data_IF_995112656032
#
_entry.id   IF_995112656032
#
_cell.length_a   1.000
_cell.length_b   1.000
_cell.length_c   1.000
_cell.angle_alpha   90.00
_cell.angle_beta   90.00
_cell.angle_gamma   90.00
#
_symmetry.space_group_name_H-M   'P 1'
#
loop_
_entity.id
_entity.type
_entity.pdbx_description
1 polymer ?
#
# COMPACT_ATOMS: atom_id res chain seq x y z
N UNK A 1 20.72 15.62 30.70
CA UNK A 1 19.97 15.94 30.19
C UNK A 1 18.75 15.84 29.89
N UNK A 2 17.83 15.82 30.60
CA UNK A 2 16.25 15.03 30.50
C UNK A 2 15.50 16.04 29.09
N UNK A 3 15.41 15.14 27.91
CA UNK A 3 14.47 15.46 26.30
C UNK A 3 13.34 16.09 27.14
N UNK A 4 13.29 17.04 27.66
CA UNK A 4 12.23 17.91 27.54
C UNK A 4 11.16 17.46 26.34
N UNK A 5 10.05 15.97 26.99
CA UNK A 5 9.32 15.24 25.80
C UNK A 5 8.49 16.58 25.63
N UNK A 6 8.28 16.59 24.52
CA UNK A 6 7.38 17.93 23.70
C UNK A 6 5.89 17.16 23.59
N UNK A 7 4.98 17.65 24.25
CA UNK A 7 3.99 16.98 24.43
C UNK A 7 2.52 17.84 23.51
N UNK A 8 1.52 17.37 22.68
CA UNK A 8 0.67 17.76 22.17
C UNK A 8 0.07 19.52 22.48
N UNK A 9 -0.19 19.31 23.67
CA UNK A 9 -0.56 20.70 24.80
C UNK A 9 0.59 21.75 24.69
N UNK A 10 2.07 21.06 25.12
CA UNK A 10 3.03 22.31 25.13
C UNK A 10 3.21 22.43 23.55
N UNK A 11 2.89 22.21 22.80
CA UNK A 11 3.71 22.57 21.60
C UNK A 11 2.41 23.56 20.44
N UNK A 12 1.08 23.27 21.01
CA UNK A 12 -0.23 24.16 20.31
C UNK A 12 -0.02 25.31 21.39
N UNK A 13 -0.14 25.47 22.79
CA UNK A 13 0.24 26.40 23.74
C UNK A 13 1.60 27.21 23.21
N UNK A 14 2.30 26.78 22.83
CA UNK A 14 3.70 27.20 21.97
C UNK A 14 3.70 28.04 20.62
N UNK A 15 2.62 27.27 19.74
CA UNK A 15 2.38 27.97 18.59
C UNK A 15 1.12 29.33 18.95
N UNK A 16 0.61 29.28 19.74
CA UNK A 16 -0.55 29.90 20.37
C UNK A 16 -0.06 31.29 21.05
N UNK A 17 0.75 31.46 21.43
CA UNK A 17 1.79 32.34 22.32
C UNK A 17 2.57 32.98 21.04
N UNK A 18 2.98 32.32 19.76
CA UNK A 18 3.58 33.28 18.72
C UNK A 18 2.52 33.06 17.28
N UNK A 19 1.10 33.31 17.57
CA UNK A 19 0.33 34.01 17.12
C UNK A 19 -0.39 32.84 16.07
N UNK A 20 -0.46 32.01 16.21
CA UNK A 20 -0.78 30.77 15.02
C UNK A 20 -1.98 29.71 16.32
N UNK A 21 -2.57 28.67 15.70
CA UNK A 21 -3.29 28.00 15.87
C UNK A 21 -2.73 26.53 15.41
N UNK A 22 -3.20 25.45 16.02
CA UNK A 22 -2.53 24.37 15.92
C UNK A 22 -4.17 23.18 15.65
N UNK A 23 -4.29 22.61 14.19
CA UNK A 23 -5.25 21.77 14.32
C UNK A 23 -4.30 20.46 14.19
N UNK A 24 -4.92 19.13 14.45
CA UNK A 24 -5.08 18.19 13.97
C UNK A 24 -5.86 18.07 12.74
N UNK A 25 -5.85 17.41 11.49
CA UNK A 25 -6.35 17.12 10.36
C UNK A 25 -6.03 15.93 9.84
N UNK A 26 -7.19 15.90 8.69
CA UNK A 26 -7.01 14.34 7.73
C UNK A 26 -7.70 13.22 7.92
N UNK A 27 -6.56 11.92 8.09
CA UNK A 27 -6.73 10.77 8.29
C UNK A 27 -6.95 10.47 9.85
N UNK A 28 -6.10 11.20 10.94
CA UNK A 28 -6.55 10.94 11.85
C UNK A 28 -7.53 11.69 12.87
N UNK A 29 -7.98 12.53 12.78
CA UNK A 29 -9.51 13.00 12.96
C UNK A 29 -10.42 12.04 12.08
N UNK A 30 -10.47 11.57 10.82
CA UNK A 30 -11.51 10.59 10.46
C UNK A 30 -11.54 9.20 11.35
N UNK A 31 -10.37 8.99 11.42
CA UNK A 31 -10.01 7.29 12.34
C UNK A 31 -10.70 7.86 13.69
N UNK A 32 -10.68 8.78 14.30
CA UNK A 32 -10.80 9.16 15.94
C UNK A 32 -12.28 9.26 15.76
N UNK A 33 -13.24 9.92 14.80
CA UNK A 33 -14.46 10.05 14.59
C UNK A 33 -15.08 8.84 14.31
N UNK A 34 -14.46 7.86 13.86
CA UNK A 34 -14.83 6.53 13.75
C UNK A 34 -14.57 5.72 14.81
N UNK A 35 -13.89 6.44 16.06
CA UNK A 35 -13.53 5.20 17.37
C UNK A 35 -12.28 4.65 17.10
N UNK A 36 -11.16 4.77 15.93
CA UNK A 36 -10.13 4.26 15.64
C UNK A 36 -9.00 4.69 15.95
N UNK A 37 -8.18 4.05 16.90
CA UNK A 37 -7.12 4.96 16.92
C UNK A 37 -6.18 5.16 16.29
N UNK A 38 -5.87 6.90 16.06
CA UNK A 38 -5.15 7.09 14.41
C UNK A 38 -3.63 6.47 14.67
N UNK A 39 -2.48 5.81 13.55
CA UNK A 39 -1.73 5.46 13.38
C UNK A 39 -0.60 6.47 13.13
N UNK A 40 -1.11 7.49 12.39
CA UNK A 40 -0.35 8.74 11.99
C UNK A 40 -1.26 10.27 12.98
N UNK A 41 0.04 11.28 12.95
CA UNK A 41 -1.00 12.28 13.84
C UNK A 41 -0.70 13.71 12.59
N UNK A 42 -1.34 14.00 12.11
CA UNK A 42 -1.26 15.15 10.80
C UNK A 42 -1.63 16.42 11.24
N UNK A 43 -0.62 17.74 11.63
CA UNK A 43 -0.90 19.24 12.22
C UNK A 43 -0.99 19.79 11.02
N UNK A 44 -1.98 21.08 11.29
CA UNK A 44 -2.26 22.06 10.48
C UNK A 44 -1.82 23.15 11.47
N UNK A 45 -0.71 23.91 10.85
CA UNK A 45 -0.93 25.38 11.43
C UNK A 45 -1.39 26.21 10.47
N UNK A 46 -2.31 27.34 11.46
CA UNK A 46 -2.57 28.35 10.92
C UNK A 46 -2.03 29.94 12.15
N UNK A 47 -2.17 31.16 10.91
CA UNK A 47 -2.02 32.02 11.46
C UNK A 47 -0.44 32.49 11.88
N UNK A 48 0.56 31.26 11.63
CA UNK A 48 2.08 31.64 11.65
C UNK A 48 2.69 31.45 10.36
N UNK A 49 3.60 32.50 10.44
CA UNK A 49 4.38 32.15 9.20
C UNK A 49 5.96 31.06 9.71
N UNK A 50 6.24 30.18 8.45
CA UNK A 50 7.29 29.36 8.45
C UNK A 50 8.73 29.64 9.22
N UNK A 51 9.03 31.03 9.07
CA UNK A 51 10.19 31.67 9.76
C UNK A 51 10.11 31.96 11.05
N UNK A 52 9.08 32.01 11.41
CA UNK A 52 8.45 32.02 13.20
C UNK A 52 8.68 31.00 13.58
N UNK A 53 8.33 29.72 13.05
CA UNK A 53 7.91 28.26 13.11
C UNK A 53 9.04 28.21 13.84
N UNK A 54 10.12 28.05 12.37
CA UNK A 54 11.54 27.70 12.66
C UNK A 54 12.23 28.22 13.46
N UNK A 55 12.21 29.10 14.22
CA UNK A 55 12.84 30.33 15.33
C UNK A 55 12.22 29.49 16.72
N UNK A 56 11.20 28.88 16.34
CA UNK A 56 10.67 28.34 17.93
C UNK A 56 10.73 27.02 18.10
N UNK A 57 11.10 26.30 16.77
CA UNK A 57 11.16 24.73 16.49
C UNK A 57 12.21 24.41 15.67
N UNK A 58 13.82 24.91 16.18
CA UNK A 58 14.86 25.00 15.04
C UNK A 58 15.14 23.53 15.29
N UNK A 59 14.80 22.24 15.78
CA UNK A 59 14.82 21.07 16.11
C UNK A 59 14.28 20.14 14.37
N UNK A 60 12.94 21.28 14.11
CA UNK A 60 12.17 20.66 13.31
C UNK A 60 12.63 20.19 12.10
N UNK A 61 12.32 19.33 11.57
CA UNK A 61 13.21 18.56 10.28
C UNK A 61 12.50 19.02 8.45
N UNK A 62 12.86 19.61 7.98
CA UNK A 62 11.99 20.35 6.67
C UNK A 62 12.25 19.22 6.08
N UNK A 63 11.03 18.60 5.30
CA UNK A 63 10.46 17.60 4.38
C UNK A 63 10.10 18.32 3.04
N UNK A 64 9.96 18.04 2.17
CA UNK A 64 9.07 18.02 0.84
C UNK A 64 9.79 19.19 0.22
N UNK A 65 10.25 19.48 -1.63
CA UNK A 65 10.48 20.17 -2.09
C UNK A 65 9.53 21.70 -2.73
N UNK A 66 8.60 21.30 -2.95
CA UNK A 66 7.19 22.13 -3.54
C UNK A 66 6.49 22.91 -2.25
N UNK A 67 6.66 22.37 -1.31
CA UNK A 67 5.46 22.67 -0.28
C UNK A 67 6.56 22.26 1.35
N UNK A 68 6.62 22.68 2.21
CA UNK A 68 7.53 22.48 3.71
C UNK A 68 6.60 22.02 4.41
N UNK A 69 6.62 20.82 4.52
CA UNK A 69 6.31 19.65 6.03
C UNK A 69 7.36 19.77 7.02
N UNK A 70 6.87 19.75 8.19
CA UNK A 70 7.73 19.52 9.07
C UNK A 70 7.81 18.45 9.67
N UNK A 71 8.92 17.55 10.41
CA UNK A 71 8.33 16.39 10.82
C UNK A 71 9.11 16.95 12.37
N UNK A 72 8.55 16.34 13.42
CA UNK A 72 8.82 16.53 14.79
C UNK A 72 8.61 15.43 15.41
N UNK A 73 9.45 15.01 16.68
CA UNK A 73 8.83 14.10 17.56
C UNK A 73 7.68 14.98 18.92
N UNK A 74 6.01 14.04 18.60
CA UNK A 74 5.05 14.88 19.56
C UNK A 74 4.35 13.78 20.44
N UNK A 75 4.34 13.96 21.80
CA UNK A 75 3.74 12.58 22.80
C UNK A 75 4.77 11.45 22.04
N UNK A 76 5.97 11.41 22.11
CA UNK A 76 7.36 10.57 21.49
C UNK A 76 6.67 9.86 20.27
N UNK A 77 6.14 10.38 19.32
CA UNK A 77 5.28 9.82 17.70
C UNK A 77 6.22 11.16 17.07
N UNK A 78 6.89 10.00 15.92
CA UNK A 78 6.75 11.20 14.77
C UNK A 78 5.32 11.75 14.13
N UNK A 79 5.57 13.27 13.69
CA UNK A 79 4.15 14.09 13.84
C UNK A 79 4.43 14.82 12.15
N UNK A 80 3.70 15.16 11.50
CA UNK A 80 4.08 15.82 10.16
C UNK A 80 2.88 16.98 10.54
N UNK A 81 3.89 18.17 10.32
CA UNK A 81 3.28 19.49 10.75
C UNK A 81 3.87 20.15 9.14
N UNK A 82 2.01 20.87 8.68
CA UNK A 82 2.17 21.42 7.92
C UNK A 82 1.45 22.83 7.87
N UNK A 83 1.38 23.55 7.25
CA UNK A 83 0.91 25.33 7.02
C UNK A 83 -0.49 25.19 6.39
N UNK A 84 -1.52 25.76 6.92
CA UNK A 84 -2.52 25.93 6.10
C UNK A 84 -2.33 26.87 4.57
N UNK A 85 -2.98 26.39 3.53
CA UNK A 85 -2.37 26.83 2.08
C UNK A 85 -3.56 26.55 1.42
N UNK A 86 -3.91 27.47 0.12
CA UNK A 86 -4.63 27.39 -0.48
C UNK A 86 -3.81 26.68 -1.87
N UNK A 87 -4.58 26.22 -2.72
CA UNK A 87 -4.01 25.31 -4.26
C UNK A 87 -4.69 26.24 -5.11
N UNK A 88 -4.15 26.64 -6.27
CA UNK A 88 -4.54 27.00 -7.42
C UNK A 88 -4.36 26.42 -8.84
N UNK A 89 -4.68 25.68 -10.00
CA UNK A 89 -4.44 25.16 -10.87
C UNK A 89 -4.16 26.23 -12.02
N UNK A 90 -2.70 25.80 -12.26
CA UNK A 90 -2.72 27.27 -13.68
C UNK A 90 -1.70 26.30 -14.59
N UNK A 91 -1.81 25.37 -14.44
CA UNK A 91 -1.43 24.67 -15.35
C UNK A 91 -1.58 23.08 -15.59
N UNK A 92 -1.02 22.26 -16.35
CA UNK A 92 -1.45 20.66 -16.47
C UNK A 92 -0.46 19.71 -15.23
N UNK A 93 -1.08 18.89 -14.76
CA UNK A 93 -0.60 17.69 -13.88
C UNK A 93 -0.18 18.12 -13.05
N UNK A 94 0.71 17.38 -11.85
CA UNK A 94 1.05 17.60 -10.49
C UNK A 94 1.80 19.00 -10.28
N UNK A 95 2.71 19.31 -11.58
CA UNK A 95 3.54 20.68 -11.59
C UNK A 95 2.56 21.90 -11.75
N UNK A 96 1.47 22.22 -12.21
CA UNK A 96 0.57 22.55 -12.66
C UNK A 96 -0.15 24.05 -11.45
N UNK A 97 0.53 23.52 -10.25
CA UNK A 97 -0.34 24.17 -9.31
C UNK A 97 0.55 25.63 -8.79
N UNK A 98 0.20 26.64 -8.97
CA UNK A 98 0.40 27.59 -7.33
C UNK A 98 -0.02 27.46 -6.16
N UNK A 99 0.33 27.21 -5.12
CA UNK A 99 0.73 27.19 -3.86
C UNK A 99 0.59 28.45 -3.03
N UNK A 100 0.20 28.96 -2.48
CA UNK A 100 -0.31 30.32 -1.80
C UNK A 100 -0.46 29.28 0.26
N UNK A 101 0.65 30.03 1.04
CA UNK A 101 1.12 29.96 2.21
C UNK A 101 1.02 30.87 2.97
N UNK A 102 0.17 31.82 3.52
CA UNK A 102 0.57 32.75 4.26
C UNK A 102 -0.76 32.71 5.97
N UNK A 103 -0.46 33.73 6.66
CA UNK A 103 -0.72 33.33 8.20
C UNK A 103 -2.46 33.52 7.97
N UNK A 104 -2.87 34.66 7.13
CA UNK A 104 -4.32 34.78 6.68
C UNK A 104 -5.53 33.52 6.02
N UNK A 105 -4.69 32.76 5.79
CA UNK A 105 -5.79 31.62 5.36
C UNK A 105 -5.89 31.18 6.65
N UNK A 106 -7.45 30.61 6.13
CA UNK A 106 -7.48 29.77 7.85
C UNK A 106 -7.68 28.32 7.48
N UNK A 107 -8.34 27.71 8.35
CA UNK A 107 -8.03 25.88 8.48
C UNK A 107 -9.87 25.62 7.57
N UNK A 108 -10.27 26.17 7.31
CA UNK A 108 -11.73 26.00 6.70
C UNK A 108 -11.09 25.85 5.00
N UNK A 109 -10.39 27.18 4.41
CA UNK A 109 -9.75 27.40 3.41
C UNK A 109 -8.85 26.42 3.07
N UNK A 110 -7.69 25.52 4.23
CA UNK A 110 -6.93 24.72 3.65
C UNK A 110 -8.05 23.22 3.70
N UNK A 111 -9.09 23.15 4.51
CA UNK A 111 -9.97 21.82 4.65
C UNK A 111 -10.48 21.96 3.29
N UNK A 112 -10.76 23.08 2.40
CA UNK A 112 -11.82 23.22 1.53
C UNK A 112 -11.25 22.32 0.17
N UNK A 113 -9.66 22.65 -0.50
CA UNK A 113 -8.84 22.46 -1.22
C UNK A 113 -8.78 20.90 -1.00
N UNK A 114 -9.14 20.02 -0.02
CA UNK A 114 -8.76 18.27 0.44
C UNK A 114 -9.34 17.50 -0.37
N UNK A 115 -8.78 16.30 -0.43
CA UNK A 115 -10.14 15.19 -1.93
C UNK A 115 -11.20 14.90 -1.11
N UNK A 116 -11.60 14.72 0.01
CA UNK A 116 -13.00 14.13 0.55
C UNK A 116 -13.37 14.43 1.53
N UNK A 117 -14.62 14.88 1.98
CA UNK A 117 -15.13 15.26 2.71
C UNK A 117 -14.75 14.24 4.29
N UNK A 118 -14.20 13.49 4.23
CA UNK A 118 -14.05 12.47 5.32
C UNK A 118 -12.76 12.79 6.03
N UNK A 119 -11.68 13.45 5.38
CA UNK A 119 -10.60 13.89 5.49
C UNK A 119 -10.75 15.50 5.80
N UNK A 120 -11.59 15.96 5.24
CA UNK A 120 -11.86 17.58 5.57
C UNK A 120 -12.40 18.24 6.63
N UNK A 121 -12.15 17.61 7.82
CA UNK A 121 -12.17 17.34 8.88
C UNK A 121 -10.73 18.26 10.14
N UNK A 122 -11.29 19.31 10.83
CA UNK A 122 -10.21 19.56 11.78
C UNK A 122 -10.69 19.39 13.12
N UNK A 123 -9.45 19.06 14.25
CA UNK A 123 -9.12 19.81 15.48
C UNK A 123 -8.70 20.39 16.15
N UNK A 124 -9.02 20.97 16.62
CA UNK A 124 -8.30 22.26 16.97
C UNK A 124 -7.56 21.60 18.71
N UNK A 125 -6.45 21.90 18.91
CA UNK A 125 -5.09 20.88 19.88
C UNK A 125 -5.57 21.18 21.18
N UNK A 126 -5.88 22.55 21.67
CA UNK A 126 -6.21 23.37 22.38
C UNK A 126 -7.53 22.96 23.34
N UNK A 127 -8.75 23.62 22.10
CA UNK A 127 -10.03 23.39 22.74
C UNK A 127 -10.68 21.89 22.29
N UNK A 128 -10.30 21.28 21.48
CA UNK A 128 -11.27 20.22 21.50
C UNK A 128 -12.43 20.51 20.25
N UNK A 129 -12.08 22.04 20.17
CA UNK A 129 -13.64 22.39 19.16
C UNK A 129 -13.57 21.05 17.99
N UNK A 130 -14.57 21.08 16.85
CA UNK A 130 -14.02 20.34 15.93
C UNK A 130 -14.51 21.12 14.81
N UNK A 131 -14.12 21.44 13.34
CA UNK A 131 -14.30 22.26 12.47
C UNK A 131 -14.52 21.10 11.31
N UNK A 132 -15.94 21.55 10.93
CA UNK A 132 -16.22 19.90 9.66
C UNK A 132 -17.36 21.03 9.21
N UNK A 133 -16.92 22.24 8.14
CA UNK A 133 -17.47 22.71 7.05
C UNK A 133 -17.80 21.88 5.84
N UNK A 134 -17.86 20.65 5.57
CA UNK A 134 -18.39 19.70 4.81
C UNK A 134 -19.04 18.68 5.29
N UNK A 135 -19.40 18.36 6.18
CA UNK A 135 -20.45 17.32 6.67
C UNK A 135 -19.19 16.14 6.79
N UNK A 136 -18.05 15.96 6.79
CA UNK A 136 -17.01 14.83 7.02
C UNK A 136 -18.09 13.81 7.70
N UNK A 137 -18.27 14.28 9.02
CA UNK A 137 -18.74 13.78 10.11
C UNK A 137 -19.94 12.81 9.59
N UNK A 138 -20.59 13.50 8.99
CA UNK A 138 -22.62 12.64 8.50
C UNK A 138 -21.70 11.60 7.83
N UNK A 139 -20.72 11.91 6.76
CA UNK A 139 -20.35 10.93 5.68
C UNK A 139 -19.94 9.92 6.17
N UNK A 140 -18.94 10.45 7.07
CA UNK A 140 -18.39 8.78 7.90
C UNK A 140 -19.44 8.18 8.32
N UNK A 141 -20.08 8.71 9.24
CA UNK A 141 -21.97 7.52 10.17
C UNK A 141 -22.31 7.23 8.55
N UNK A 142 -22.63 7.77 7.56
CA UNK A 142 -23.42 7.23 6.29
C UNK A 142 -22.39 5.93 5.51
N UNK A 143 -21.17 5.96 5.73
CA UNK A 143 -19.95 5.29 4.84
C UNK A 143 -20.12 5.64 3.28
N UNK A 144 -20.32 7.31 3.47
CA UNK A 144 -19.81 8.15 1.98
C UNK A 144 -18.31 8.63 1.69
N UNK A 145 -17.75 8.53 0.63
CA UNK A 145 -16.80 8.81 0.02
C UNK A 145 -17.13 10.07 -0.75
N UNK A 146 -17.00 11.36 -0.58
CA UNK A 146 -17.50 12.37 -1.17
C UNK A 146 -16.09 13.63 -1.61
N UNK A 147 -16.17 14.00 -2.74
CA UNK A 147 -15.21 15.13 -2.86
C UNK A 147 -15.79 16.08 -2.14
N UNK A 148 -14.49 16.65 -0.98
CA UNK A 148 -14.95 18.19 -0.88
C UNK A 148 -15.69 19.48 -1.74
N UNK A 149 -15.16 19.47 -2.51
CA UNK A 149 -15.14 20.21 -3.66
C UNK A 149 -15.40 20.12 -4.97
N UNK A 150 -15.57 21.00 -6.13
CA UNK A 150 -15.34 20.85 -7.33
C UNK A 150 -13.97 20.95 -7.90
N UNK A 151 -13.18 21.72 -6.69
CA UNK A 151 -11.32 21.30 -7.04
C UNK A 151 -11.01 20.06 -6.37
N UNK A 152 -11.89 18.88 -6.42
CA UNK A 152 -11.26 18.11 -6.42
C UNK A 152 -10.71 17.46 -7.96
N UNK A 153 -11.08 17.79 -9.25
CA UNK A 153 -10.62 17.16 -10.41
C UNK A 153 -9.40 17.91 -10.67
N UNK A 154 -8.82 19.30 -9.52
CA UNK A 154 -7.58 19.98 -9.82
C UNK A 154 -6.14 18.93 -9.96
N UNK A 155 -5.69 18.33 -9.30
CA UNK A 155 -4.77 17.60 -9.03
C UNK A 155 -5.51 15.60 -9.03
N UNK A 156 -5.12 15.24 -10.36
CA UNK A 156 -5.59 13.88 -10.66
C UNK A 156 -5.60 12.91 -9.72
N UNK A 157 -4.32 13.02 -9.28
CA UNK A 157 -3.96 11.57 -8.25
C UNK A 157 -4.91 11.58 -6.87
N UNK A 158 -6.19 12.77 -6.60
CA UNK A 158 -7.16 12.27 -5.81
C UNK A 158 -7.91 10.81 -6.09
N UNK A 159 -8.14 10.57 -7.77
CA UNK A 159 -8.94 10.25 -8.58
C UNK A 159 -8.19 8.46 -7.68
N UNK A 160 -7.14 8.54 -8.17
CA UNK A 160 -6.49 7.45 -6.96
C UNK A 160 -6.19 7.14 -6.01
N UNK A 161 -6.85 7.83 -4.74
CA UNK A 161 -6.64 8.32 -3.52
C UNK A 161 -8.35 8.25 -3.20
N UNK A 162 -9.55 8.75 -3.69
CA UNK A 162 -10.46 8.14 -3.54
C UNK A 162 -10.71 6.44 -3.45
N UNK A 163 -10.38 5.92 -5.14
CA UNK A 163 -10.26 4.71 -5.14
C UNK A 163 -9.39 3.50 -4.12
N UNK A 164 -8.14 4.12 -3.25
CA UNK A 164 -7.68 3.88 -2.13
C UNK A 164 -8.23 3.79 -0.68
N UNK A 165 -8.72 5.01 -0.71
CA UNK A 165 -10.03 5.25 0.44
C UNK A 165 -11.46 4.23 0.38
N UNK A 166 -12.00 3.95 -1.03
CA UNK A 166 -12.72 3.02 -0.90
C UNK A 166 -12.47 1.76 -0.57
N UNK A 167 -11.62 1.57 -0.46
CA UNK A 167 -10.65 -0.14 -0.70
C UNK A 167 -9.94 -0.45 1.08
N UNK A 168 -9.87 0.99 1.61
CA UNK A 168 -9.52 0.69 3.09
C UNK A 168 -10.35 1.10 3.90
N UNK A 169 -11.37 1.77 3.57
CA UNK A 169 -12.63 2.20 4.53
C UNK A 169 -13.87 1.25 4.39
N UNK A 170 -13.95 0.68 3.37
CA UNK A 170 -15.34 -0.01 2.81
C UNK A 170 -16.45 0.94 2.49
N UNK A 171 -16.08 2.36 2.17
CA UNK A 171 -16.90 2.99 2.40
C UNK A 171 -17.56 3.52 0.74
N UNK A 172 -18.77 3.25 0.73
CA UNK A 172 -19.37 3.98 -1.08
C UNK A 172 -18.82 5.12 -1.54
N UNK A 173 -19.01 5.18 -2.86
CA UNK A 173 -18.51 6.36 -3.60
C UNK A 173 -19.48 6.99 -3.88
N UNK A 174 -19.94 8.32 -3.68
CA UNK A 174 -21.32 9.31 -4.31
C UNK A 174 -21.10 9.62 -5.62
N UNK A 175 -22.19 9.59 -6.33
CA UNK A 175 -22.18 9.15 -7.63
C UNK A 175 -21.51 10.31 -8.46
N UNK A 176 -21.51 11.36 -8.10
CA UNK A 176 -21.22 13.04 -8.20
C UNK A 176 -19.65 12.63 -8.04
N UNK A 177 -19.24 12.12 -7.26
CA UNK A 177 -17.43 11.97 -7.04
C UNK A 177 -16.87 11.14 -7.95
N UNK A 178 -17.61 10.30 -8.22
CA UNK A 178 -17.62 8.90 -9.21
C UNK A 178 -17.22 9.89 -10.35
N UNK A 179 -18.28 11.02 -10.73
CA UNK A 179 -17.91 11.58 -12.06
C UNK A 179 -16.77 12.30 -12.04
N UNK A 180 -16.88 13.57 -10.86
CA UNK A 180 -15.61 14.10 -11.05
C UNK A 180 -14.15 13.16 -11.27
N UNK A 181 -14.22 11.94 -10.27
CA UNK A 181 -12.93 10.94 -10.55
C UNK A 181 -12.69 10.52 -12.19
N UNK A 182 -13.76 10.67 -12.86
CA UNK A 182 -13.60 10.00 -14.42
C UNK A 182 -13.02 11.49 -15.36
N UNK A 183 -13.27 12.33 -14.82
CA UNK A 183 -12.37 13.63 -15.82
C UNK A 183 -10.83 13.54 -15.47
N UNK A 184 -10.80 12.86 -14.26
CA UNK A 184 -8.85 12.51 -14.31
C UNK A 184 -8.01 11.88 -15.38
N UNK A 185 -8.93 11.29 -16.12
CA UNK A 185 -8.20 10.41 -17.45
C UNK A 185 -7.08 10.71 -17.83
N UNK A 186 -7.27 12.39 -18.75
CA UNK A 186 -6.56 12.98 -19.58
C UNK A 186 -4.98 12.73 -19.14
N UNK A 187 -5.37 13.18 -17.33
CA UNK A 187 -4.14 14.09 -17.08
C UNK A 187 -3.28 13.09 -16.46
N UNK A 188 -3.91 11.93 -15.61
CA UNK A 188 -3.66 10.65 -14.59
C UNK A 188 -2.57 9.85 -15.05
N UNK A 189 -2.81 9.79 -16.57
CA UNK A 189 -1.51 8.86 -16.90
C UNK A 189 -0.33 9.52 -16.92
N UNK A 190 0.26 11.30 -16.92
CA UNK A 190 1.16 12.25 -17.20
C UNK A 190 1.20 11.92 -15.55
N UNK A 191 1.27 11.19 -14.55
CA UNK A 191 1.44 11.61 -13.01
C UNK A 191 2.86 11.11 -12.83
N UNK A 192 3.63 11.15 -12.00
CA UNK A 192 5.23 10.39 -11.53
C UNK A 192 4.38 8.71 -11.08
N UNK A 193 5.35 8.27 -11.46
CA UNK A 193 5.18 6.82 -11.76
C UNK A 193 5.32 6.16 -9.46
N UNK A 194 6.48 6.94 -8.97
CA UNK A 194 6.47 7.24 -7.54
C UNK A 194 4.82 7.52 -6.67
N UNK A 195 4.39 8.48 -7.35
CA UNK A 195 3.03 8.73 -6.80
C UNK A 195 2.03 7.61 -7.30
N UNK A 196 1.97 7.11 -8.29
CA UNK A 196 1.15 6.46 -8.31
C UNK A 196 1.14 5.29 -7.57
N UNK A 197 2.57 4.67 -7.41
CA UNK A 197 3.02 3.19 -7.03
C UNK A 197 3.39 3.60 -5.38
N UNK A 198 3.10 5.06 -4.95
CA UNK A 198 3.02 5.02 -3.75
C UNK A 198 1.21 5.04 -2.91
N UNK A 199 0.44 5.53 -3.85
CA UNK A 199 -0.72 4.78 -3.96
C UNK A 199 -1.23 3.14 -3.28
N UNK A 200 -0.35 2.99 -4.68
CA UNK A 200 -0.69 1.08 -4.92
C UNK A 200 -0.42 0.45 -3.70
N UNK A 201 0.56 0.88 -3.02
CA UNK A 201 1.56 0.55 -1.72
C UNK A 201 0.87 0.38 -0.76
N UNK A 202 0.07 1.72 -0.39
CA UNK A 202 -1.00 1.76 0.68
C UNK A 202 -2.06 0.92 0.78
N UNK A 203 -2.64 1.01 -0.54
CA UNK A 203 -3.44 0.17 -0.82
C UNK A 203 -3.65 -1.46 -0.74
N UNK A 204 -2.29 -2.09 -0.84
CA UNK A 204 -1.64 -3.55 -0.86
C UNK A 204 -1.23 -3.60 0.71
N UNK A 205 -0.98 -2.76 1.24
CA UNK A 205 -0.59 -2.86 2.86
C UNK A 205 -1.87 -2.31 3.44
N UNK A 206 -2.54 -1.83 3.30
CA UNK A 206 -3.83 -1.48 4.47
C UNK A 206 -4.93 -1.57 4.32
N UNK A 207 -5.55 -1.82 2.80
CA UNK A 207 -6.61 -2.49 2.43
C UNK A 207 -7.22 -3.97 3.17
N UNK A 208 -8.46 -4.13 3.44
CA UNK A 208 -9.00 -5.64 3.73
C UNK A 208 -9.33 -5.79 2.23
N UNK A 209 -9.86 -5.24 1.63
CA UNK A 209 -10.17 -5.79 0.21
C UNK A 209 -9.76 -4.69 -0.85
N UNK A 210 -8.37 -5.16 -1.39
CA UNK A 210 -7.52 -4.22 -2.44
C UNK A 210 -8.42 -4.10 -3.69
N UNK A 211 -8.63 -5.74 -3.82
CA UNK A 211 -9.15 -5.94 -5.62
C UNK A 211 -10.78 -4.59 -5.88
N UNK A 212 -11.12 -3.57 -4.28
CA UNK A 212 -11.64 -2.65 -5.03
C UNK A 212 -11.19 -1.45 -4.88
N UNK A 213 -9.68 -1.47 -5.16
CA UNK A 213 -9.44 0.08 -5.55
C UNK A 213 -9.36 -0.31 -7.75
N UNK A 214 -8.88 -1.41 -8.12
CA UNK A 214 -8.52 -1.79 -9.14
C UNK A 214 -10.13 -1.56 -10.06
N UNK A 215 -11.23 -1.84 -9.33
CA UNK A 215 -12.40 -2.22 -9.55
C UNK A 215 -13.32 -0.53 -9.87
N UNK A 216 -12.75 0.59 -9.00
CA UNK A 216 -13.16 1.53 -8.52
C UNK A 216 -12.51 2.63 -10.01
N UNK A 217 -11.39 2.18 -10.26
CA UNK A 217 -10.85 2.55 -11.22
C UNK A 217 -10.94 1.94 -12.81
N UNK A 218 -11.37 0.71 -12.55
CA UNK A 218 -12.22 0.62 -13.85
C UNK A 218 -13.85 0.63 -14.22
N UNK A 219 -14.60 0.95 -13.24
CA UNK A 219 -15.61 2.27 -13.15
C UNK A 219 -15.35 3.51 -13.61
N UNK A 220 -14.21 4.02 -13.22
CA UNK A 220 -13.93 5.52 -13.45
C UNK A 220 -13.10 5.40 -14.89
N UNK A 221 -13.12 4.56 -15.90
CA UNK A 221 -12.52 4.39 -16.85
C UNK A 221 -10.92 4.86 -16.65
N UNK A 222 -10.19 4.61 -15.85
CA UNK A 222 -8.56 5.11 -15.21
C UNK A 222 -8.24 3.87 -15.28
N UNK A 223 -8.54 3.18 -15.17
CA UNK A 223 -7.61 1.60 -14.69
C UNK A 223 -6.60 1.32 -16.06
N UNK A 224 -6.75 1.99 -17.26
CA UNK A 224 -6.00 1.88 -18.33
C UNK A 224 -4.95 3.02 -17.95
N UNK A 225 -4.99 4.12 -17.50
CA UNK A 225 -4.39 5.20 -17.17
C UNK A 225 -3.27 5.04 -16.56
N UNK A 226 -3.15 4.13 -15.89
CA UNK A 226 -2.33 3.91 -14.80
C UNK A 226 -2.14 2.41 -14.65
N UNK A 227 -2.34 1.45 -14.82
CA UNK A 227 -2.67 0.13 -14.97
C UNK A 227 -3.00 -0.87 -16.18
N UNK A 228 -2.26 -0.33 -17.16
CA UNK A 228 -2.48 -0.96 -18.08
C UNK A 228 -2.22 -2.54 -18.22
N UNK A 229 -1.27 -3.17 -17.59
CA UNK A 229 -1.52 -4.56 -17.73
C UNK A 229 -2.46 -5.04 -17.08
N UNK A 230 -2.83 -4.38 -16.05
CA UNK A 230 -4.40 -5.11 -15.44
C UNK A 230 -5.38 -4.56 -16.30
N UNK A 231 -5.66 -3.48 -16.93
CA UNK A 231 -6.67 -3.20 -17.77
C UNK A 231 -6.52 -4.55 -19.09
N UNK A 232 -5.56 -4.89 -19.29
CA UNK A 232 -5.41 -5.68 -20.55
C UNK A 232 -5.62 -7.17 -20.34
N UNK A 233 -5.90 -7.19 -19.17
CA UNK A 233 -6.28 -8.69 -19.21
C UNK A 233 -7.86 -8.94 -19.15
N UNK A 234 -7.73 -10.33 -19.62
CA UNK A 234 -9.67 -10.59 -20.36
C UNK A 234 -10.58 -10.90 -19.08
N UNK A 235 -11.43 -10.45 -19.11
CA UNK A 235 -12.81 -10.15 -18.42
C UNK A 235 -12.64 -10.92 -17.28
N UNK A 236 -12.69 -12.21 -17.17
CA UNK A 236 -12.22 -14.13 -16.41
C UNK A 236 -11.13 -13.68 -15.67
N UNK A 237 -9.96 -13.34 -16.32
CA UNK A 237 -8.84 -13.39 -15.68
C UNK A 237 -8.57 -12.35 -15.10
N UNK A 238 -9.47 -11.03 -14.84
CA UNK A 238 -9.46 -9.65 -14.33
C UNK A 238 -9.97 -9.96 -12.95
N UNK A 239 -11.35 -11.28 -13.19
CA UNK A 239 -11.65 -11.42 -11.59
C UNK A 239 -10.90 -11.78 -11.31
N UNK A 240 -10.32 -13.62 -11.80
CA UNK A 240 -9.44 -14.31 -10.47
C UNK A 240 -8.35 -13.28 -10.44
N UNK A 241 -7.87 -12.48 -11.07
CA UNK A 241 -7.18 -11.75 -10.07
C UNK A 241 -7.18 -10.79 -9.32
N UNK A 242 -8.42 -10.01 -9.17
CA UNK A 242 -9.10 -9.60 -8.04
C UNK A 242 -9.60 -10.75 -7.03
N UNK A 243 -9.71 -11.57 -6.92
CA UNK A 243 -10.33 -12.74 -6.43
C UNK A 243 -9.39 -13.18 -5.73
N UNK A 244 -7.74 -13.56 -6.32
CA UNK A 244 -6.91 -14.09 -5.82
C UNK A 244 -6.23 -13.01 -4.76
N UNK A 245 -6.20 -11.56 -5.23
CA UNK A 245 -5.58 -10.62 -4.15
C UNK A 245 -6.50 -10.25 -3.07
N UNK A 246 -7.83 -10.22 -3.13
CA UNK A 246 -9.01 -10.59 -1.85
C UNK A 246 -8.35 -11.28 -1.17
N UNK A 247 -8.31 -12.75 -1.43
CA UNK A 247 -8.02 -13.70 -0.58
C UNK A 247 -6.72 -13.88 0.18
N UNK A 248 -5.67 -13.36 -0.58
CA UNK A 248 -4.09 -13.57 0.10
C UNK A 248 -4.78 -12.23 0.78
N UNK A 249 -5.42 -11.13 0.34
CA UNK A 249 -5.72 -9.72 1.78
C UNK A 249 -5.79 -10.15 3.08
N UNK A 250 -6.26 -11.51 3.11
CA UNK A 250 -7.44 -11.90 4.45
C UNK A 250 -6.35 -12.76 5.07
N UNK A 251 -5.33 -13.40 4.30
CA UNK A 251 -4.24 -13.94 4.83
C UNK A 251 -2.98 -13.01 5.41
N UNK A 252 -2.57 -12.00 4.92
CA UNK A 252 -1.30 -11.25 5.34
C UNK A 252 -1.59 -9.81 4.61
N UNK A 253 -0.67 -8.84 5.90
CA UNK A 253 -0.81 -7.40 5.55
C UNK A 253 0.41 -7.40 4.36
N UNK A 254 1.23 -8.20 3.96
CA UNK A 254 2.17 -8.08 3.07
C UNK A 254 2.26 -7.87 2.11
N UNK A 255 2.26 -6.49 1.48
CA UNK A 255 2.19 -5.20 0.53
C UNK A 255 2.67 -6.36 -1.53
N UNK A 256 4.24 -7.08 -0.62
CA UNK A 256 4.67 -7.93 -1.87
C UNK A 256 4.41 -8.90 -1.92
N UNK A 257 3.27 -9.64 -0.76
CA UNK A 257 2.83 -11.29 -1.29
C UNK A 257 1.47 -10.89 -1.80
N UNK A 258 1.04 -9.70 -1.53
CA UNK A 258 -0.45 -9.48 -1.90
C UNK A 258 -0.07 -9.10 -3.33
N UNK A 259 0.75 -8.03 -4.19
CA UNK A 259 1.07 -7.84 -5.34
C UNK A 259 1.75 -8.98 -6.22
N UNK A 260 2.40 -10.16 -5.47
CA UNK A 260 2.41 -11.53 -6.42
C UNK A 260 0.92 -12.06 -6.21
N UNK A 261 0.22 -11.94 -5.74
CA UNK A 261 -0.83 -12.73 -6.06
C UNK A 261 -1.94 -12.05 -6.91
N UNK A 262 -1.71 -10.96 -7.41
CA UNK A 262 -2.07 -10.17 -8.15
C UNK A 262 -1.01 -10.57 -9.79
N UNK A 263 -0.16 -10.41 -9.60
CA UNK A 263 0.71 -10.80 -10.52
C UNK A 263 0.54 -12.27 -11.43
N UNK A 264 0.22 -13.33 -10.53
CA UNK A 264 -0.54 -14.90 -11.48
C UNK A 264 -1.23 -14.38 -12.58
N UNK A 265 -2.08 -13.64 -12.52
CA UNK A 265 -2.61 -13.40 -13.85
C UNK A 265 -2.33 -12.84 -15.46
N UNK A 266 -1.07 -12.43 -14.86
CA UNK A 266 0.05 -11.66 -15.91
C UNK A 266 0.95 -12.31 -16.42
N UNK A 267 1.47 -12.18 -17.82
CA UNK A 267 2.87 -13.13 -17.94
C UNK A 267 3.96 -12.30 -17.77
N UNK A 268 5.03 -12.54 -17.97
CA UNK A 268 6.20 -12.51 -17.37
C UNK A 268 6.47 -11.15 -18.35
N UNK A 269 6.72 -10.96 -19.50
CA UNK A 269 6.48 -9.59 -20.65
C UNK A 269 5.70 -8.84 -19.77
N UNK A 270 4.59 -8.80 -19.36
CA UNK A 270 4.21 -7.80 -18.63
C UNK A 270 4.33 -7.55 -17.60
N UNK A 271 4.82 -8.11 -16.69
CA UNK A 271 5.57 -7.77 -15.61
C UNK A 271 6.32 -7.14 -15.86
N UNK A 272 7.56 -7.58 -16.67
CA UNK A 272 8.34 -6.53 -17.28
C UNK A 272 8.15 -5.45 -17.37
N UNK A 273 7.51 -4.80 -18.43
CA UNK A 273 6.68 -3.92 -18.93
C UNK A 273 6.27 -3.17 -17.68
N UNK A 274 5.63 -3.35 -16.66
CA UNK A 274 4.70 -2.78 -15.47
C UNK A 274 6.12 -2.21 -14.24
N UNK A 275 7.29 -3.03 -14.64
CA UNK A 275 8.06 -2.84 -13.98
C UNK A 275 9.24 -1.29 -14.72
N UNK A 276 9.52 -1.87 -15.67
CA UNK A 276 10.25 -0.85 -16.58
C UNK A 276 9.32 1.22 -16.30
N UNK A 277 8.13 1.02 -16.23
CA UNK A 277 7.06 1.84 -16.05
C UNK A 277 7.56 2.88 -15.00
N UNK A 278 7.01 1.39 -13.95
CA UNK A 278 6.59 1.91 -12.61
C UNK A 278 8.13 2.14 -11.51
N UNK A 279 8.86 1.23 -11.76
CA UNK A 279 10.23 1.01 -10.96
C UNK A 279 9.30 0.54 -9.73
N UNK A 280 8.37 -1.00 -9.71
CA UNK A 280 8.61 -1.76 -8.81
C UNK A 280 9.37 -1.98 -7.59
N UNK A 281 9.20 -2.43 -6.21
CA UNK A 281 10.03 -2.69 -5.28
C UNK A 281 10.68 -3.84 -5.24
N UNK A 282 12.13 -3.96 -5.46
CA UNK A 282 13.16 -4.88 -6.47
C UNK A 282 12.42 -6.63 -5.72
N UNK A 283 12.04 -6.76 -4.65
CA UNK A 283 12.08 -7.68 -4.27
C UNK A 283 10.45 -8.59 -4.89
N UNK A 284 9.25 -7.27 -5.28
CA UNK A 284 8.38 -8.02 -5.75
C UNK A 284 8.01 -8.47 -6.91
N UNK A 285 9.21 -7.95 -8.04
CA UNK A 285 9.47 -8.47 -9.39
C UNK A 285 10.38 -9.85 -9.66
N UNK A 286 10.57 -9.85 -8.56
CA UNK A 286 11.63 -11.10 -8.35
C UNK A 286 10.75 -11.79 -7.57
N UNK A 287 10.01 -11.63 -6.72
CA UNK A 287 8.94 -12.60 -5.50
C UNK A 287 8.07 -12.97 -6.91
N UNK A 288 7.61 -12.33 -7.59
CA UNK A 288 6.46 -12.64 -8.63
C UNK A 288 6.99 -13.83 -10.00
N UNK A 289 7.97 -13.75 -10.30
CA UNK A 289 8.99 -14.38 -11.24
C UNK A 289 8.84 -15.56 -10.85
N UNK A 290 9.30 -15.83 -9.69
CA UNK A 290 9.80 -16.87 -8.36
C UNK A 290 8.64 -18.04 -8.30
N UNK A 291 7.61 -16.79 -7.98
CA UNK A 291 6.28 -17.53 -7.32
C UNK A 291 5.65 -18.38 -9.03
N UNK A 292 5.71 -17.51 -9.99
CA UNK A 292 5.05 -17.82 -11.37
C UNK A 292 5.96 -19.33 -12.09
N UNK A 293 7.19 -19.50 -11.57
CA UNK A 293 8.05 -20.71 -11.97
C UNK A 293 7.86 -21.84 -11.00
N UNK A 294 7.44 -21.54 -9.92
CA UNK A 294 7.37 -22.42 -8.68
C UNK A 294 5.67 -23.31 -9.32
N UNK A 295 4.59 -22.40 -9.67
CA UNK A 295 3.00 -22.59 -10.12
C UNK A 295 3.50 -23.64 -11.30
N UNK A 296 3.98 -23.04 -12.37
CA UNK A 296 4.64 -23.94 -13.52
C UNK A 296 5.05 -25.42 -13.05
N UNK A 297 6.05 -25.32 -12.33
CA UNK A 297 6.68 -26.57 -11.69
C UNK A 297 6.23 -27.61 -11.26
N UNK A 298 5.30 -27.01 -10.26
CA UNK A 298 3.92 -27.73 -9.32
C UNK A 298 2.80 -27.93 -10.09
N UNK A 299 2.66 -27.93 -11.04
CA UNK A 299 1.28 -28.08 -12.00
C UNK A 299 1.24 -29.40 -11.71
N UNK A 300 1.86 -29.95 -11.89
CA UNK A 300 2.14 -31.91 -11.79
C UNK A 300 3.38 -31.97 -10.30
N UNK A 301 2.88 -32.28 -9.62
CA UNK A 301 4.08 -31.93 -8.41
C UNK A 301 4.69 -33.55 -8.35
N UNK A 302 5.73 -33.41 -8.32
CA UNK A 302 6.74 -34.62 -7.87
C UNK A 302 7.77 -34.28 -6.82
N UNK A 303 8.25 -35.75 -6.09
CA UNK A 303 9.35 -35.00 -5.02
C UNK A 303 10.49 -34.57 -5.85
N UNK A 304 11.02 -34.75 -6.83
CA UNK A 304 12.01 -33.86 -7.45
C UNK A 304 11.64 -32.54 -7.84
N UNK A 305 10.06 -32.40 -8.43
CA UNK A 305 9.58 -30.67 -8.44
C UNK A 305 9.67 -30.09 -7.02
N UNK A 306 9.54 -30.39 -6.17
CA UNK A 306 9.28 -30.07 -5.16
C UNK A 306 10.43 -29.98 -4.13
N UNK A 307 11.87 -30.52 -4.35
CA UNK A 307 12.92 -30.24 -4.43
C UNK A 307 13.43 -28.88 -5.11
N UNK A 308 13.00 -29.31 -6.50
CA UNK A 308 13.57 -27.92 -7.08
C UNK A 308 12.70 -26.83 -7.05
N UNK A 309 11.55 -26.73 -6.56
CA UNK A 309 10.33 -25.67 -5.94
C UNK A 309 11.74 -25.07 -4.88
N UNK A 310 11.92 -25.65 -4.16
CA UNK A 310 12.14 -25.28 -2.57
C UNK A 310 14.09 -24.60 -3.00
N UNK A 311 14.40 -25.12 -3.73
CA UNK A 311 15.96 -24.16 -4.22
C UNK A 311 15.79 -23.37 -5.39
N UNK A 312 14.26 -22.63 -5.89
CA UNK A 312 14.16 -21.78 -6.19
C UNK A 312 13.88 -20.76 -5.42
N UNK A 313 12.96 -20.48 -4.52
CA UNK A 313 12.77 -20.20 -3.40
C UNK A 313 13.99 -19.79 -2.51
N UNK A 314 14.70 -20.76 -2.25
CA UNK A 314 15.97 -20.92 -1.11
C UNK A 314 16.89 -19.12 -2.50
N UNK A 315 16.60 -18.96 -3.66
CA UNK A 315 17.77 -18.25 -4.37
C UNK A 315 17.22 -16.88 -4.73
N UNK A 316 15.51 -16.75 -4.75
CA UNK A 316 14.33 -15.96 -5.06
C UNK A 316 14.31 -14.91 -3.83
N UNK A 317 13.38 -13.76 -3.83
CA UNK A 317 13.20 -12.77 -2.61
C UNK A 317 11.68 -13.77 -2.43
N UNK A 318 11.34 -14.74 -2.22
CA UNK A 318 9.92 -15.20 -1.13
C UNK A 318 10.34 -16.43 -0.87
N UNK A 319 10.25 -16.30 0.74
CA UNK A 319 10.63 -17.74 1.35
C UNK A 319 9.24 -18.73 1.43
N UNK A 320 9.92 -20.25 1.31
CA UNK A 320 8.64 -21.54 1.39
C UNK A 320 7.36 -21.02 2.10
N UNK A 321 7.53 -20.42 3.09
CA UNK A 321 6.07 -20.15 3.95
C UNK A 321 5.29 -19.13 3.77
N UNK A 322 6.19 -17.61 2.85
CA UNK A 322 5.55 -16.53 1.95
C UNK A 322 5.08 -17.31 0.67
N UNK A 323 5.36 -18.42 0.20
CA UNK A 323 4.27 -18.85 -0.70
C UNK A 323 3.81 -19.84 -0.83
N UNK A 324 3.57 -21.01 0.58
CA UNK A 324 2.67 -21.23 1.17
C UNK A 324 1.69 -20.77 1.56
N UNK A 325 1.75 -19.22 2.31
CA UNK A 325 0.82 -18.60 2.40
C UNK A 325 -0.31 -18.13 1.22
N UNK A 326 0.48 -17.84 -0.20
CA UNK A 326 -0.51 -17.50 -0.95
C UNK A 326 -1.13 -18.45 -1.36
N UNK A 327 -0.10 -19.74 -1.95
CA UNK A 327 -1.19 -21.13 -2.28
C UNK A 327 -2.33 -21.56 -1.53
N UNK A 328 -2.26 -21.26 -0.14
CA UNK A 328 -3.04 -21.63 0.69
C UNK A 328 -4.31 -20.89 0.23
N UNK A 329 -4.05 -19.76 0.34
CA UNK A 329 -5.06 -18.01 0.39
C UNK A 329 -6.06 -18.40 -0.64
N UNK A 330 -5.27 -18.78 -2.32
CA UNK A 330 -6.01 -18.88 -3.53
C UNK A 330 -6.20 -20.35 -3.83
N UNK A 331 -6.64 -20.99 -2.75
CA UNK A 331 -6.22 -22.25 -2.92
C UNK A 331 -5.94 -23.36 -4.38
N UNK A 332 -4.51 -23.45 -4.27
CA UNK A 332 -3.90 -24.19 -5.13
C UNK A 332 -3.82 -25.16 -4.99
N UNK A 333 -4.25 -26.40 -5.93
CA UNK A 333 -4.22 -27.70 -5.68
C UNK A 333 -2.87 -27.80 -6.19
N UNK A 334 -1.76 -27.83 -5.46
CA UNK A 334 -0.61 -27.82 -4.86
C UNK A 334 0.03 -27.99 -3.36
N UNK A 335 0.72 -28.86 -3.26
CA UNK A 335 1.13 -29.17 -1.71
C UNK A 335 2.13 -28.30 -1.23
N UNK A 336 1.63 -28.02 0.09
CA UNK A 336 2.26 -27.35 0.98
C UNK A 336 3.69 -27.45 0.98
N UNK A 337 5.16 -26.76 1.08
CA UNK A 337 5.97 -27.12 1.14
C UNK A 337 6.69 -26.90 2.29
N UNK A 338 6.45 -26.60 3.27
CA UNK A 338 6.84 -25.96 4.72
C UNK A 338 6.91 -27.72 5.25
N UNK A 339 6.09 -28.71 5.27
CA UNK A 339 6.15 -29.54 5.68
C UNK A 339 7.08 -30.56 5.34
N UNK A 340 8.10 -30.15 3.79
CA UNK A 340 8.88 -30.82 3.35
C UNK A 340 10.50 -30.03 3.48
N UNK A 341 10.08 -28.85 3.74
CA UNK A 341 11.43 -28.20 4.76
C UNK A 341 11.83 -28.56 5.77
N UNK A 342 10.92 -28.54 6.48
CA UNK A 342 10.83 -28.73 8.22
C UNK A 342 11.43 -30.47 7.94
N UNK A 343 11.22 -31.63 7.12
CA UNK A 343 11.45 -32.69 7.10
C UNK A 343 13.39 -32.67 6.69
N UNK A 344 13.15 -31.93 5.60
CA UNK A 344 15.07 -31.81 4.68
C UNK A 344 15.89 -31.02 5.89
N UNK A 345 15.35 -30.15 6.51
CA UNK A 345 16.16 -29.39 7.52
C UNK A 345 16.74 -30.77 9.06
N UNK A 346 16.03 -32.04 8.94
CA UNK A 346 16.46 -32.68 9.91
C UNK A 346 17.69 -33.41 9.47
N UNK A 347 17.77 -33.34 7.91
CA UNK A 347 18.64 -34.48 7.04
C UNK A 347 20.09 -34.16 6.83
N UNK A 348 21.07 -34.67 7.23
CA UNK A 348 22.77 -34.52 7.64
C UNK A 348 23.29 -34.68 6.38
N UNK A 349 23.31 -33.27 5.69
CA UNK A 349 24.16 -33.22 4.41
C UNK A 349 25.63 -33.39 4.73
N UNK A 350 26.00 -34.85 4.61
CA UNK A 350 27.72 -35.03 4.57
C UNK A 350 27.88 -34.94 3.50
N UNK A 351 28.44 -34.51 2.59
CA UNK A 351 29.21 -33.82 1.37
C UNK A 351 30.17 -34.58 1.07
N UNK A 352 29.83 -36.16 0.48
CA UNK A 352 31.47 -36.60 -0.46
C UNK A 352 32.60 -35.59 -0.56
N UNK A 353 33.97 -35.87 0.34
CA UNK A 353 35.31 -35.06 -0.37
C UNK A 353 35.41 -34.57 -1.70
N UNK A 354 35.48 -35.99 -2.53
CA UNK A 354 35.57 -35.82 -3.80
C UNK A 354 34.64 -34.83 -4.54
N UNK A 355 33.21 -34.42 -4.33
CA UNK A 355 32.60 -33.62 -5.00
C UNK A 355 32.79 -32.38 -4.63
N UNK A 356 32.65 -31.45 -6.22
CA UNK A 356 33.31 -29.98 -6.33
C UNK A 356 32.09 -29.59 -6.92
N UNK A 357 31.69 -28.34 -6.44
CA UNK A 357 31.25 -27.40 -7.58
C UNK A 357 29.85 -27.86 -7.82
N UNK A 358 29.31 -27.62 -9.18
CA UNK A 358 28.22 -28.31 -9.68
C UNK A 358 27.29 -29.50 -9.12
N UNK A 359 28.72 -30.71 -8.81
CA UNK A 359 28.29 -32.15 -8.65
C UNK A 359 27.94 -31.96 -6.97
N UNK A 360 28.13 -31.41 -6.38
CA UNK A 360 27.49 -31.32 -5.06
C UNK A 360 26.42 -30.72 -4.80
N UNK A 361 25.91 -29.32 -6.01
CA UNK A 361 24.44 -29.35 -5.92
C UNK A 361 23.52 -30.66 -6.92
N UNK A 362 23.94 -31.25 -7.57
CA UNK A 362 23.05 -32.65 -7.81
C UNK A 362 22.82 -33.54 -7.12
N UNK A 363 24.46 -33.82 -6.57
CA UNK A 363 24.39 -35.02 -5.40
C UNK A 363 23.41 -34.47 -4.28
N UNK A 364 23.53 -32.99 -4.13
CA UNK A 364 22.14 -32.56 -2.82
C UNK A 364 20.31 -33.11 -3.12
N UNK A 365 20.38 -32.59 -4.41
CA UNK A 365 19.15 -32.69 -4.78
C UNK A 365 18.52 -34.40 -4.99
N UNK A 366 19.59 -34.85 -5.53
CA UNK A 366 19.00 -36.52 -5.77
C UNK A 366 18.99 -37.22 -4.00
N UNK A 367 19.96 -36.92 -3.51
CA UNK A 367 19.68 -37.36 -1.94
C UNK A 367 18.15 -36.67 -1.09
N UNK A 368 17.92 -35.60 -1.34
CA UNK A 368 16.79 -34.72 -0.61
C UNK A 368 15.33 -35.26 -1.44
N UNK A 369 15.71 -35.44 -2.80
CA UNK A 369 14.82 -36.34 -3.99
C UNK A 369 14.27 -37.72 -3.33
N UNK A 370 14.92 -38.18 -3.18
CA UNK A 370 14.72 -39.40 -1.89
C UNK A 370 13.98 -39.66 -0.98
N UNK A 371 14.58 -38.56 0.15
CA UNK A 371 14.04 -38.40 1.20
C UNK A 371 12.66 -37.84 1.41
N UNK A 372 12.28 -37.08 0.08
CA UNK A 372 10.85 -36.63 -0.62
C UNK A 372 10.35 -38.06 -0.91
N UNK A 373 10.27 -38.68 -1.58
CA UNK A 373 10.01 -39.73 -2.31
C UNK A 373 9.62 -40.62 -1.17
N UNK A 374 9.97 -41.33 0.08
CA UNK A 374 9.90 -42.26 1.41
C UNK A 374 8.91 -40.95 1.61
N UNK A 375 8.91 -40.03 2.15
CA UNK A 375 7.93 -38.66 2.55
C UNK A 375 6.32 -38.85 2.09
N UNK A 376 6.51 -38.90 0.31
CA UNK A 376 5.45 -38.77 -0.40
C UNK A 376 4.51 -40.31 -0.37
N UNK A 377 5.65 -40.72 -0.53
CA UNK A 377 4.80 -42.23 -0.75
C UNK A 377 3.98 -42.39 0.58
N UNK A 378 4.33 -42.03 2.07
CA UNK A 378 3.50 -42.55 3.39
C UNK A 378 2.42 -41.58 2.91
N UNK A 379 2.73 -40.05 2.82
CA UNK A 379 1.45 -39.21 2.76
C UNK A 379 0.56 -40.12 1.98
N UNK A 380 0.53 -40.40 0.69
CA UNK A 380 -0.63 -41.11 -0.13
C UNK A 380 -0.84 -42.33 0.57
N UNK A 381 -0.45 -43.09 1.10
CA UNK A 381 -0.76 -44.25 1.92
C UNK A 381 -1.47 -44.06 3.41
N UNK A 382 -1.17 -42.63 4.12
CA UNK A 382 -2.05 -41.96 5.21
C UNK A 382 -3.17 -41.20 4.88
N UNK A 383 -3.50 -40.51 4.06
CA UNK A 383 -4.18 -39.56 3.56
C UNK A 383 -5.32 -39.91 2.32
N UNK A 384 -5.09 -41.31 2.09
CA UNK A 384 -6.14 -41.25 0.45
C UNK A 384 -6.02 -40.34 -0.84
N UNK A 385 -4.95 -39.20 -0.22
CA UNK A 385 -4.70 -38.26 -1.30
C UNK A 385 -4.54 -38.86 -2.56
N UNK A 386 -5.34 -38.66 -3.40
CA UNK A 386 -5.37 -38.85 -4.93
C UNK A 386 -4.78 -36.94 -5.51
N UNK A 387 -3.48 -37.12 -5.31
CA UNK A 387 -3.35 -35.83 -6.23
C UNK A 387 -3.79 -35.83 -7.57
N UNK A 388 -4.23 -35.23 -8.41
CA UNK A 388 -4.73 -35.21 -9.77
C UNK A 388 -3.26 -35.61 -10.99
#
# INVERSE_FOLDING_TARGET
MSSNVVTERIFAETILANGGRLYRVGGCVRDMVRGIAPKDIDFCVVGMVKKNFKKVFPEADECGKSFPVFRLVIDGRACEVAFARTERKVGSGYKGFKIASNPKITIEEDLFRRDTTVNSIAVDSLTGEVIDPFHGIQDIKNKILRATSQHFVDDPIRALRLAGQAARLDFAIDENTLALASVAADELGGEPAERVLAELTKVLKDAPAPARFFKVLLQCNLLLCVFEEIAALPPDQFVIAMDCLDSVAKATSSPKLRFVSLSFAMDHQSLFRWNSRMTLPGDWLTASVTAGKIMTLLAVPSPEKIVAAMDTLRRGSLTVEEFDIISQAIKLHIPALSPFKAILSLVQDVVPAELKGKDIGQWLRQKHSKVITEVWEQMRLDNGFIFP
#
